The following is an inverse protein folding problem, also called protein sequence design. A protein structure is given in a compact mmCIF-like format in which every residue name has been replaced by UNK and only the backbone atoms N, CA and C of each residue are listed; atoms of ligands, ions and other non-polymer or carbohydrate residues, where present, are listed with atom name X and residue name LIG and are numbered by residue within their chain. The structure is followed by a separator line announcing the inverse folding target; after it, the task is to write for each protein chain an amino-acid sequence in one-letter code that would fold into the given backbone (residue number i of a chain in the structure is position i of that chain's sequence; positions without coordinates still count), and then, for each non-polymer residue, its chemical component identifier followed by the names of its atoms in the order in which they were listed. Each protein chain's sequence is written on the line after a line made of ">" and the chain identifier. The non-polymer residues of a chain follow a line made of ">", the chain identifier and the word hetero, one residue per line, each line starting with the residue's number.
data_IF_674118414852
#
_entry.id   IF_674118414852
#
_cell.length_a   1.000
_cell.length_b   1.000
_cell.length_c   1.000
_cell.angle_alpha   90.00
_cell.angle_beta   90.00
_cell.angle_gamma   90.00
#
_symmetry.space_group_name_H-M   'P 1'
#
loop_
_entity.id
_entity.type
_entity.pdbx_description
1 polymer ?
#
# COMPACT_ATOMS: atom_id res chain seq x y z
N UNK A 1 -18.24 -8.55 0.08
CA UNK A 1 -17.80 -8.72 1.79
C UNK A 1 -16.79 -7.92 2.26
N UNK A 2 -17.11 -7.18 3.12
CA UNK A 2 -16.59 -6.01 3.39
C UNK A 2 -14.74 -6.31 4.02
N UNK A 3 -13.80 -6.52 3.12
CA UNK A 3 -12.60 -6.68 3.22
C UNK A 3 -12.31 -5.97 4.60
N UNK A 4 -12.28 -6.60 5.45
CA UNK A 4 -11.87 -6.64 7.06
C UNK A 4 -10.42 -5.99 6.63
N UNK A 5 -9.79 -4.35 6.93
CA UNK A 5 -8.81 -3.60 6.92
C UNK A 5 -7.68 -4.37 8.21
N UNK A 6 -7.24 -5.36 7.95
CA UNK A 6 -6.18 -5.87 8.49
C UNK A 6 -5.59 -5.36 9.37
N UNK A 7 -5.78 -5.74 10.99
CA UNK A 7 -4.98 -5.34 12.23
C UNK A 7 -3.68 -4.38 12.45
N UNK A 8 -2.81 -5.36 11.05
CA UNK A 8 -1.67 -4.40 11.43
C UNK A 8 -1.60 -3.39 9.74
N UNK A 9 -2.75 -2.73 9.56
CA UNK A 9 -2.75 -2.05 8.65
C UNK A 9 -3.82 -0.68 9.41
N UNK A 10 -4.88 -1.33 10.40
CA UNK A 10 -5.46 -0.20 11.22
C UNK A 10 -4.09 0.38 12.35
N UNK A 11 -3.57 -0.70 12.44
CA UNK A 11 -2.08 -0.10 12.88
C UNK A 11 -1.40 1.21 12.77
N UNK A 12 -1.23 0.96 11.53
CA UNK A 12 -0.45 2.34 10.91
C UNK A 12 -1.26 3.45 10.42
N UNK A 13 -2.67 3.01 10.54
CA UNK A 13 -3.86 3.66 9.11
C UNK A 13 -4.72 3.57 10.65
N UNK A 14 -4.70 3.89 11.64
CA UNK A 14 -5.85 3.87 12.41
C UNK A 14 -7.38 5.06 12.11
N UNK A 15 -7.14 5.67 11.96
CA UNK A 15 -7.56 6.61 10.75
C UNK A 15 -8.46 6.44 8.96
N UNK A 16 -7.96 4.99 8.91
CA UNK A 16 -8.45 4.36 7.50
C UNK A 16 -7.27 5.08 6.55
N UNK A 17 -7.76 5.04 5.21
CA UNK A 17 -6.85 5.41 4.20
C UNK A 17 -6.39 6.89 4.54
N UNK A 18 -5.54 7.33 4.09
CA UNK A 18 -4.73 8.75 3.78
C UNK A 18 -5.51 8.86 3.13
N UNK A 19 -5.71 10.57 3.31
CA UNK A 19 -6.78 10.93 2.37
C UNK A 19 -6.56 11.25 0.60
N UNK A 20 -4.94 11.58 0.43
CA UNK A 20 -4.50 11.37 -0.71
C UNK A 20 -4.39 10.07 -1.42
N UNK A 21 -4.74 9.29 -0.51
CA UNK A 21 -5.02 7.54 -0.88
C UNK A 21 -6.65 7.37 -1.04
N UNK A 22 -7.44 8.17 -0.88
CA UNK A 22 -8.94 8.52 -1.21
C UNK A 22 -8.93 9.35 -2.34
N UNK A 23 -8.26 10.76 -2.93
CA UNK A 23 -8.90 10.80 -3.72
C UNK A 23 -8.04 10.45 -5.42
N UNK A 24 -6.81 9.48 -5.18
CA UNK A 24 -6.03 8.87 -6.20
C UNK A 24 -7.55 7.43 -6.08
N UNK A 25 -7.31 6.81 -5.45
CA UNK A 25 -8.59 5.27 -5.26
C UNK A 25 -9.76 5.90 -4.69
N UNK A 26 -10.61 6.72 -5.60
CA UNK A 26 -12.21 6.95 -4.52
C UNK A 26 -12.98 5.52 -4.30
N UNK A 27 -12.74 4.59 -5.33
CA UNK A 27 -13.32 3.17 -5.35
C UNK A 27 -12.94 1.97 -4.38
N UNK A 28 -11.44 2.48 -3.64
CA UNK A 28 -11.34 1.21 -3.06
C UNK A 28 -9.72 1.36 -2.21
N UNK A 29 -8.89 0.45 -2.88
CA UNK A 29 -7.16 0.39 -2.16
C UNK A 29 -6.71 0.38 -3.97
N UNK A 30 -5.53 0.79 -3.65
CA UNK A 30 -5.08 0.65 -5.11
C UNK A 30 -4.62 -0.41 -5.69
N UNK A 31 -5.26 -0.78 -6.86
CA UNK A 31 -5.36 -1.96 -7.90
C UNK A 31 -3.64 -2.75 -7.39
N UNK A 32 -3.88 -4.21 -7.68
CA UNK A 32 -2.56 -4.47 -7.12
C UNK A 32 -1.51 -4.92 -8.11
N UNK A 33 -1.67 -4.02 -9.71
CA UNK A 33 -0.82 -3.94 -10.67
C UNK A 33 -0.33 -2.51 -9.86
N UNK A 34 -0.85 -1.45 -9.60
CA UNK A 34 0.60 -0.31 -8.94
C UNK A 34 1.11 -0.60 -7.84
N UNK A 35 0.94 -1.96 -7.30
CA UNK A 35 2.07 -2.56 -6.13
C UNK A 35 3.03 -4.25 -7.17
N UNK A 36 3.32 -3.97 -8.48
CA UNK A 36 3.74 -4.82 -9.59
C UNK A 36 4.95 -3.83 -9.54
N UNK A 37 6.15 -5.01 -9.04
CA UNK A 37 7.63 -4.39 -9.11
C UNK A 37 7.92 -3.83 -7.54
N UNK A 38 7.33 -3.58 -6.55
CA UNK A 38 7.57 -3.54 -5.23
C UNK A 38 7.96 -4.19 -4.79
N UNK A 39 9.38 -3.62 -4.20
CA UNK A 39 10.74 -3.93 -3.21
C UNK A 39 9.80 -3.96 -2.22
N UNK A 40 10.71 -4.47 -1.18
CA UNK A 40 10.32 -4.80 0.10
C UNK A 40 11.17 -3.39 1.07
N UNK A 41 10.36 -2.50 1.78
CA UNK A 41 10.24 -1.51 2.18
C UNK A 41 10.59 0.10 1.61
N UNK A 42 10.17 -0.14 0.12
CA UNK A 42 9.95 0.72 -0.72
C UNK A 42 8.89 1.06 -1.26
N UNK A 43 8.27 1.79 -1.69
CA UNK A 43 7.60 2.23 -2.74
C UNK A 43 6.80 2.19 -3.55
N UNK A 44 6.24 1.25 -4.44
CA UNK A 44 5.83 0.21 -5.43
C UNK A 44 6.23 1.37 -7.02
N UNK A 45 7.20 0.98 -7.81
CA UNK A 45 7.52 2.15 -8.96
C UNK A 45 6.42 2.59 -9.54
N UNK A 46 5.39 1.94 -9.89
CA UNK A 46 3.77 2.32 -10.24
C UNK A 46 3.27 3.57 -9.41
N UNK A 47 3.25 2.96 -8.17
CA UNK A 47 2.59 4.06 -7.54
C UNK A 47 3.60 5.31 -7.69
N UNK A 48 4.61 5.10 -7.30
CA UNK A 48 5.42 6.25 -7.66
C UNK A 48 5.70 7.23 -9.01
N UNK A 49 5.11 6.36 -10.24
CA UNK A 49 4.77 6.68 -11.04
C UNK A 49 3.31 8.01 -10.96
N UNK A 50 2.50 7.46 -10.26
CA UNK A 50 1.38 8.51 -9.69
C UNK A 50 1.89 9.73 -9.09
N UNK A 51 2.90 10.51 -8.76
CA UNK A 51 3.29 11.11 -8.70
C UNK A 51 4.67 11.99 -9.17
N UNK A 52 4.52 12.30 -10.23
CA UNK A 52 5.55 12.62 -11.51
C UNK A 52 6.28 13.51 -10.77
N UNK A 53 5.45 14.65 -10.11
CA UNK A 53 7.12 15.44 -8.89
C UNK A 53 7.72 15.12 -8.23
N UNK A 54 7.74 13.88 -7.80
CA UNK A 54 8.62 13.37 -6.80
C UNK A 54 7.95 13.41 -5.26
N UNK A 55 7.23 14.48 -4.98
CA UNK A 55 6.42 15.03 -3.94
C UNK A 55 5.18 13.61 -3.87
N UNK A 56 5.56 13.12 -2.93
CA UNK A 56 4.60 11.80 -1.89
C UNK A 56 4.25 12.78 -1.10
N UNK A 57 2.30 13.06 -1.47
CA UNK A 57 1.90 13.60 0.10
C UNK A 57 2.55 13.00 1.31
N UNK A 58 2.99 14.14 2.49
CA UNK A 58 3.03 13.82 3.81
C UNK A 58 2.25 12.48 4.94
N UNK A 59 1.10 13.03 4.32
CA UNK A 59 -0.09 11.54 4.23
C UNK A 59 0.34 10.46 4.04
N UNK A 60 0.85 10.61 2.59
CA UNK A 60 1.00 9.32 1.91
C UNK A 60 2.90 8.40 2.75
N UNK A 61 3.13 9.51 3.32
CA UNK A 61 4.82 9.23 3.99
C UNK A 61 4.54 8.71 5.56
N UNK A 62 3.66 7.92 5.63
CA UNK A 62 3.38 7.46 6.83
C UNK A 62 4.11 6.58 7.77
N UNK A 63 5.31 6.09 6.51
CA UNK A 63 6.57 5.20 7.28
C UNK A 63 7.85 6.35 6.78
N UNK A 64 8.40 7.36 7.27
CA UNK A 64 9.32 8.51 6.78
C UNK A 64 10.67 8.02 7.07
N UNK A 65 10.93 7.19 7.90
CA UNK A 65 12.35 6.08 8.11
C UNK A 65 12.23 4.92 7.67
N UNK A 66 11.08 4.55 6.65
CA UNK A 66 11.04 3.32 5.73
C UNK A 66 9.73 2.44 6.65
N UNK A 67 9.39 1.65 5.82
CA UNK A 67 8.50 0.66 6.12
C UNK A 67 8.83 -0.25 7.32
N UNK A 68 7.96 -0.74 8.35
CA UNK A 68 8.55 -0.90 9.75
C UNK A 68 8.11 -2.69 9.33
N UNK A 69 9.20 -3.45 9.90
CA UNK A 69 9.44 -4.94 9.27
C UNK A 69 8.43 -5.65 9.31
N UNK A 70 7.38 -5.42 10.47
CA UNK A 70 6.09 -6.52 11.11
C UNK A 70 5.00 -5.99 9.67
N UNK A 71 5.09 -4.57 9.01
CA UNK A 71 4.25 -4.32 8.04
C UNK A 71 4.86 -5.00 6.49
N UNK A 72 5.99 -4.66 6.67
CA UNK A 72 7.38 -4.92 5.23
C UNK A 72 6.35 -7.00 5.23
N UNK A 73 6.32 -7.60 6.17
CA UNK A 73 6.38 -8.76 6.36
C UNK A 73 4.80 -9.12 6.22
N UNK A 74 3.83 -8.51 6.34
CA UNK A 74 2.44 -8.29 6.13
C UNK A 74 2.34 -8.28 5.05
N UNK A 75 3.09 -7.30 3.75
CA UNK A 75 2.88 -6.94 2.68
C UNK A 75 3.32 -8.47 1.80
N UNK A 76 4.59 -8.75 2.15
CA UNK A 76 5.13 -9.71 1.13
C UNK A 76 3.96 -10.75 1.56
N UNK A 77 3.32 -11.56 2.91
CA UNK A 77 2.54 -12.27 2.38
C UNK A 77 1.38 -12.36 2.02
N UNK A 78 1.07 -10.61 2.09
CA UNK A 78 -0.54 -10.48 1.01
C UNK A 78 -0.30 -10.47 -0.19
N UNK A 79 0.77 -9.96 -0.55
CA UNK A 79 1.51 -9.70 -2.26
C UNK A 79 1.53 -11.57 -2.70
N UNK A 80 1.94 -12.61 -1.92
CA UNK A 80 2.28 -13.61 -2.35
C UNK A 80 0.66 -14.37 -2.07
N UNK A 81 -0.42 -14.16 -1.13
CA UNK A 81 -1.20 -14.23 -1.55
C UNK A 81 -2.42 -14.05 -2.72
N UNK A 82 -2.27 -12.79 -3.07
CA UNK A 82 -2.90 -12.15 -3.99
C UNK A 82 -1.93 -13.07 -5.53
N UNK A 83 -0.88 -13.28 -5.62
CA UNK A 83 -0.01 -13.25 -6.79
C UNK A 83 -0.89 -15.18 -6.69
N UNK A 84 -0.42 -15.99 -5.64
CA UNK A 84 -0.66 -17.20 -5.77
C UNK A 84 -2.79 -17.11 -6.25
N UNK A 85 -3.58 -16.36 -5.60
CA UNK A 85 -4.72 -16.23 -6.15
C UNK A 85 -5.43 -15.88 -7.78
N UNK A 86 -4.18 -14.45 -8.24
CA UNK A 86 -3.75 -14.62 -9.43
C UNK A 86 -3.86 -15.64 -10.30
N UNK A 87 -2.94 -16.48 -10.21
CA UNK A 87 -2.29 -17.65 -10.63
C UNK A 87 -3.56 -18.88 -10.99
N UNK A 88 -4.83 -18.84 -10.16
CA UNK A 88 -5.55 -19.67 -9.94
C UNK A 88 -7.23 -19.42 -11.35
#
# INVERSE_FOLDING_TARGET
>A
MSEEVPAIVKKYFPNGRPESWKKLFPDGPPPPELFEGAEPGKIPPKIKALFPNGEIPDDLKVFKDGIPEDFQQFLMERQKEILAKAKK
#
